data_IF_263983858218
#
_entry.id   IF_263983858218
#
_cell.length_a   1.000
_cell.length_b   1.000
_cell.length_c   1.000
_cell.angle_alpha   90.00
_cell.angle_beta   90.00
_cell.angle_gamma   90.00
#
_symmetry.space_group_name_H-M   'P 1'
#
loop_
_entity.id
_entity.type
_entity.pdbx_description
1 polymer ?
#
# COMPACT_ATOMS: atom_id res chain seq x y z
N UNK A 1 -18.83 24.12 -6.44
CA UNK A 1 -18.07 23.69 -7.09
C UNK A 1 -17.35 22.50 -7.15
N UNK A 2 -17.80 21.31 -7.21
CA UNK A 2 -17.55 19.97 -7.45
C UNK A 2 -15.47 20.21 -7.71
N UNK A 3 -15.13 20.05 -7.64
CA UNK A 3 -13.22 20.31 -7.09
C UNK A 3 -12.55 18.95 -7.54
N UNK A 4 -11.54 18.65 -7.95
CA UNK A 4 -11.37 17.59 -9.09
C UNK A 4 -11.16 16.17 -8.90
N UNK A 5 -11.39 15.37 -9.20
CA UNK A 5 -11.15 13.82 -8.83
C UNK A 5 -9.83 13.40 -9.32
N UNK A 6 -8.69 12.95 -8.88
CA UNK A 6 -7.76 12.51 -8.88
C UNK A 6 -7.54 10.76 -8.79
N UNK A 7 -7.57 10.12 -9.13
CA UNK A 7 -7.11 8.70 -8.99
C UNK A 7 -5.48 7.95 -9.45
N UNK A 8 -4.79 7.82 -8.78
CA UNK A 8 -3.61 6.63 -8.62
C UNK A 8 -3.94 5.53 -8.05
N UNK A 9 -2.89 4.78 -7.98
CA UNK A 9 -2.93 3.58 -7.60
C UNK A 9 -2.11 2.50 -7.06
N UNK A 10 -2.39 1.20 -6.51
CA UNK A 10 -1.93 0.64 -5.58
C UNK A 10 -0.21 -0.57 -6.14
N UNK A 11 0.52 0.01 -5.70
CA UNK A 11 1.69 -0.67 -4.82
C UNK A 11 2.54 0.15 -4.59
N UNK A 12 3.56 -0.17 -3.05
CA UNK A 12 4.20 0.31 -2.66
C UNK A 12 5.40 0.58 -3.07
N UNK A 13 5.97 0.91 -4.56
CA UNK A 13 7.17 0.68 -4.92
C UNK A 13 7.89 2.05 -4.80
N UNK A 14 9.06 2.18 -4.99
CA UNK A 14 9.41 3.17 -4.86
C UNK A 14 9.38 4.29 -6.03
N UNK A 15 9.23 3.87 -7.79
CA UNK A 15 8.91 4.97 -8.76
C UNK A 15 7.54 4.84 -8.57
N UNK A 16 6.21 4.56 -7.79
CA UNK A 16 5.31 5.14 -7.69
C UNK A 16 5.14 6.30 -6.60
N UNK A 17 6.16 5.93 -5.28
CA UNK A 17 6.02 7.01 -4.69
C UNK A 17 6.87 8.48 -5.25
N UNK A 18 7.59 8.27 -5.79
CA UNK A 18 8.45 9.17 -6.24
C UNK A 18 7.64 10.39 -7.34
N UNK A 19 7.01 9.38 -8.73
CA UNK A 19 6.27 10.22 -9.05
C UNK A 19 5.15 10.88 -8.74
N UNK A 20 4.23 10.05 -7.37
CA UNK A 20 3.23 11.11 -6.05
C UNK A 20 4.18 12.21 -5.50
N UNK A 21 5.30 11.96 -5.34
CA UNK A 21 6.50 13.56 -4.48
C UNK A 21 6.42 14.88 -5.50
N UNK A 22 6.74 14.04 -6.99
CA UNK A 22 6.92 14.97 -8.16
C UNK A 22 5.72 15.88 -8.33
N UNK A 23 4.18 15.26 -8.40
CA UNK A 23 3.31 15.89 -8.37
C UNK A 23 3.06 16.74 -7.56
N UNK A 24 3.00 16.00 -6.33
CA UNK A 24 2.88 17.24 -5.24
C UNK A 24 3.46 18.35 -4.90
N UNK A 25 4.80 18.23 -5.14
CA UNK A 25 5.84 19.28 -5.55
C UNK A 25 5.42 19.95 -6.38
N UNK A 26 4.40 19.87 -7.39
CA UNK A 26 3.95 21.20 -8.41
C UNK A 26 2.98 21.40 -8.08
N UNK A 27 2.16 20.81 -7.10
CA UNK A 27 0.89 21.27 -6.77
C UNK A 27 0.38 21.98 -5.36
N UNK A 28 1.76 21.69 -4.66
CA UNK A 28 1.62 22.11 -3.05
C UNK A 28 1.17 23.58 -3.14
N UNK A 29 1.39 24.35 -3.95
CA UNK A 29 1.68 26.41 -3.00
C UNK A 29 0.26 26.59 -3.39
N UNK A 30 -0.35 25.24 -4.20
CA UNK A 30 -1.72 25.46 -4.55
C UNK A 30 -2.89 24.97 -3.31
N UNK A 31 -2.33 23.91 -2.49
CA UNK A 31 -3.28 22.98 -1.59
C UNK A 31 -3.66 23.86 -0.17
N UNK A 32 -4.56 24.02 0.24
CA UNK A 32 -4.53 24.80 1.63
C UNK A 32 -4.04 23.77 2.75
N UNK A 33 -4.47 22.92 2.56
CA UNK A 33 -3.59 21.64 3.83
C UNK A 33 -3.69 20.08 3.38
N UNK A 34 -2.97 19.46 3.28
CA UNK A 34 -2.90 18.00 2.53
C UNK A 34 -1.94 16.91 4.11
N UNK A 35 -2.62 15.94 4.09
CA UNK A 35 -2.16 14.72 4.75
C UNK A 35 -1.53 13.62 4.09
N UNK A 36 0.19 14.00 4.39
CA UNK A 36 0.88 12.53 4.00
C UNK A 36 0.74 11.57 4.91
N UNK A 37 1.59 10.16 4.52
CA UNK A 37 1.37 8.93 5.09
C UNK A 37 2.99 8.99 5.60
N UNK A 38 3.01 9.75 6.39
CA UNK A 38 3.89 10.04 7.24
C UNK A 38 3.66 9.75 8.50
N UNK A 39 4.20 9.09 9.86
CA UNK A 39 3.90 9.29 10.64
C UNK A 39 4.00 10.91 12.01
N UNK A 40 2.98 11.23 12.67
CA UNK A 40 3.19 11.99 13.34
C UNK A 40 3.45 12.74 13.99
N UNK A 41 4.22 11.88 15.01
CA UNK A 41 5.30 12.53 15.36
C UNK A 41 7.02 12.59 14.84
N UNK A 42 6.75 12.51 13.05
CA UNK A 42 7.71 13.42 12.89
C UNK A 42 7.43 15.39 12.34
N UNK A 43 5.68 15.07 11.90
CA UNK A 43 5.25 16.36 11.99
C UNK A 43 5.63 17.08 13.40
N UNK A 44 5.51 16.43 14.36
CA UNK A 44 5.95 17.18 15.68
C UNK A 44 7.49 17.32 15.64
N UNK A 45 8.07 16.89 14.82
CA UNK A 45 9.73 17.23 15.39
C UNK A 45 10.29 16.07 16.15
N UNK A 46 9.35 14.70 16.70
CA UNK A 46 10.07 14.09 17.18
C UNK A 46 10.54 12.89 16.29
N UNK A 47 11.91 12.30 17.04
CA UNK A 47 12.69 11.30 16.70
C UNK A 47 11.31 9.99 16.00
N UNK A 48 11.56 9.64 14.89
CA UNK A 48 10.30 8.76 14.66
C UNK A 48 11.30 7.62 13.32
N UNK A 49 11.98 6.40 14.00
CA UNK A 49 12.07 5.18 13.18
C UNK A 49 11.09 4.62 12.07
N UNK A 50 11.24 4.66 10.45
CA UNK A 50 10.24 4.33 9.66
C UNK A 50 11.16 2.61 9.68
N UNK A 51 12.09 2.27 10.17
CA UNK A 51 12.79 1.27 9.25
C UNK A 51 12.91 0.85 8.23
N UNK A 52 12.32 -0.51 7.73
CA UNK A 52 12.82 -0.83 6.44
C UNK A 52 12.03 0.07 4.99
N UNK A 53 11.38 0.68 5.71
CA UNK A 53 10.37 1.18 4.70
C UNK A 53 10.78 3.05 4.43
N UNK A 54 11.56 3.14 5.16
CA UNK A 54 12.54 4.60 4.94
C UNK A 54 12.83 4.89 3.82
N UNK A 55 13.28 4.12 2.95
CA UNK A 55 14.11 4.01 1.55
C UNK A 55 12.63 4.19 1.22
N UNK A 56 11.35 3.44 0.90
CA UNK A 56 10.70 3.87 0.21
C UNK A 56 9.79 4.88 0.80
N UNK A 57 10.00 5.50 1.64
CA UNK A 57 9.62 6.57 1.67
C UNK A 57 9.84 8.07 1.72
N UNK A 58 11.46 7.74 1.76
CA UNK A 58 12.36 8.82 1.49
C UNK A 58 11.81 10.20 0.12
N UNK A 59 11.07 10.19 -0.92
CA UNK A 59 10.44 11.24 -1.57
C UNK A 59 9.73 11.89 -0.77
N UNK A 60 8.76 11.19 -0.17
CA UNK A 60 7.94 12.15 0.57
C UNK A 60 8.27 12.72 1.96
N UNK A 61 9.58 12.27 2.51
CA UNK A 61 10.06 13.11 3.18
C UNK A 61 11.01 14.10 2.86
N UNK A 62 11.80 14.16 1.70
CA UNK A 62 12.36 14.75 1.19
C UNK A 62 11.34 16.27 0.41
N UNK A 63 10.43 15.66 -0.25
CA UNK A 63 9.14 16.91 -0.47
C UNK A 63 8.78 17.38 0.99
N UNK A 64 8.18 16.92 2.09
CA UNK A 64 8.04 17.22 3.59
C UNK A 64 9.40 18.34 3.83
N UNK A 65 10.67 17.81 3.73
CA UNK A 65 11.04 19.17 4.20
C UNK A 65 11.95 20.03 3.30
N UNK A 66 11.87 20.19 2.22
CA UNK A 66 12.62 20.76 1.22
C UNK A 66 11.55 21.61 0.70
N UNK A 67 9.99 21.43 0.49
CA UNK A 67 9.21 22.05 -0.36
C UNK A 67 7.88 22.88 1.42
N UNK A 68 8.06 24.14 1.01
CA UNK A 68 7.04 24.77 1.50
C UNK A 68 6.03 25.05 1.33
N UNK A 69 4.98 24.02 2.37
CA UNK A 69 3.64 23.93 2.27
C UNK A 69 2.73 23.49 3.57
N UNK A 70 1.61 23.90 3.28
CA UNK A 70 0.82 23.19 4.76
C UNK A 70 0.49 21.67 5.26
N UNK A 71 1.74 21.60 5.18
CA UNK A 71 1.69 19.65 5.10
C UNK A 71 1.21 18.74 6.51
N UNK A 72 0.72 18.14 6.91
CA UNK A 72 0.29 17.44 7.69
C UNK A 72 0.86 16.09 7.79
N UNK A 73 0.75 15.52 9.00
CA UNK A 73 0.88 13.95 8.73
C UNK A 73 -0.17 13.33 9.71
N UNK A 74 -0.38 12.17 8.72
CA UNK A 74 -1.24 11.03 9.74
C UNK A 74 -0.23 9.83 9.76
N UNK A 75 -1.26 9.08 10.73
CA UNK A 75 -0.95 8.21 11.49
C UNK A 75 0.30 7.94 12.32
N UNK A 76 1.27 6.88 12.86
CA UNK A 76 2.13 7.13 14.08
C UNK A 76 3.13 5.45 13.72
N UNK A 77 4.20 5.94 14.31
CA UNK A 77 5.79 4.90 14.35
C UNK A 77 5.12 3.76 14.69
N UNK A 78 3.71 3.68 15.69
CA UNK A 78 3.14 2.63 16.83
C UNK A 78 2.58 1.71 15.46
N UNK A 79 1.69 2.84 14.44
CA UNK A 79 1.03 1.80 13.58
C UNK A 79 2.15 1.39 11.97
N UNK A 80 3.41 2.27 12.17
CA UNK A 80 4.03 1.38 11.23
C UNK A 80 4.81 0.09 11.79
N UNK A 81 4.90 0.23 13.12
CA UNK A 81 5.56 -1.40 13.72
C UNK A 81 4.43 -2.34 13.51
N UNK A 82 2.94 -1.95 13.61
CA UNK A 82 2.00 -2.53 13.54
C UNK A 82 1.80 -3.53 12.34
N UNK A 83 1.90 -2.29 11.30
CA UNK A 83 1.99 -2.80 9.82
C UNK A 83 3.32 -3.95 9.35
N UNK A 84 4.63 -3.33 10.49
CA UNK A 84 5.26 -4.76 10.05
C UNK A 84 5.82 -5.85 10.33
N UNK A 85 4.85 -6.37 11.58
CA UNK A 85 4.19 -7.24 12.55
C UNK A 85 3.18 -8.35 11.84
N UNK A 86 2.36 -7.27 11.23
CA UNK A 86 1.73 -8.08 9.95
C UNK A 86 2.22 -8.09 8.82
N UNK A 87 3.04 -7.84 8.12
CA UNK A 87 3.94 -8.04 7.18
C UNK A 87 4.69 -9.55 7.46
N UNK A 88 5.27 -9.76 8.49
CA UNK A 88 6.09 -10.82 9.22
C UNK A 88 4.67 -12.15 9.70
N UNK A 89 3.09 -11.95 9.86
CA UNK A 89 2.42 -13.36 10.07
C UNK A 89 1.84 -13.10 8.46
N UNK A 90 1.66 -12.50 7.66
CA UNK A 90 1.49 -12.86 5.78
C UNK A 90 2.60 -13.69 5.93
N UNK A 91 3.77 -13.30 5.64
CA UNK A 91 4.62 -14.24 5.71
C UNK A 91 4.72 -15.46 6.17
N UNK A 92 4.51 -15.51 7.24
CA UNK A 92 4.42 -16.73 8.00
C UNK A 92 3.36 -17.98 7.28
N UNK A 93 2.34 -16.78 7.15
CA UNK A 93 0.79 -17.73 5.86
C UNK A 93 1.54 -17.93 4.99
N UNK A 94 1.96 -17.57 4.03
CA UNK A 94 3.14 -17.95 2.42
C UNK A 94 3.06 -19.18 2.66
N UNK A 95 4.54 -18.92 4.01
CA UNK A 95 5.64 -19.54 4.18
C UNK A 95 4.63 -21.33 4.34
N UNK A 96 4.04 -21.36 5.09
CA UNK A 96 2.94 -22.19 5.46
C UNK A 96 2.41 -22.88 4.35
N UNK A 97 1.94 -22.38 3.61
CA UNK A 97 0.98 -22.33 1.99
C UNK A 97 2.40 -23.34 1.21
N UNK A 98 3.29 -22.45 1.05
CA UNK A 98 4.52 -23.47 0.49
C UNK A 98 4.85 -24.59 1.36
N UNK A 99 5.46 -24.68 1.98
CA UNK A 99 5.88 -25.93 2.80
C UNK A 99 4.58 -26.94 2.98
N UNK A 100 3.36 -26.57 3.38
CA UNK A 100 2.17 -27.82 3.52
C UNK A 100 1.48 -27.85 2.27
N UNK A 101 1.73 -27.24 1.25
CA UNK A 101 0.86 -27.42 -0.16
C UNK A 101 -0.86 -26.89 -0.36
N UNK A 102 -0.82 -26.39 1.28
CA UNK A 102 -2.19 -25.99 1.70
C UNK A 102 -2.64 -24.29 1.92
N UNK A 103 -3.60 -23.80 1.85
CA UNK A 103 -4.07 -23.04 2.27
C UNK A 103 -5.41 -22.89 3.23
N UNK A 104 -5.21 -22.52 4.82
CA UNK A 104 -6.35 -22.45 5.51
C UNK A 104 -6.98 -21.14 5.62
N UNK A 105 -7.92 -21.29 4.63
CA UNK A 105 -8.32 -20.07 4.76
C UNK A 105 -9.60 -19.11 6.18
N UNK A 106 -9.54 -19.92 6.94
CA UNK A 106 -9.25 -19.89 8.84
C UNK A 106 -8.46 -18.71 8.89
N UNK A 107 -6.99 -19.31 8.77
CA UNK A 107 -6.03 -18.40 8.97
C UNK A 107 -6.17 -16.77 8.40
N UNK A 108 -6.36 -17.12 7.35
CA UNK A 108 -6.04 -16.27 6.25
C UNK A 108 -7.52 -14.89 6.61
N UNK A 109 -8.86 -15.83 6.76
CA UNK A 109 -9.58 -14.58 7.67
C UNK A 109 -9.38 -13.70 8.27
N UNK A 110 -8.59 -14.33 9.43
CA UNK A 110 -8.66 -13.88 10.86
C UNK A 110 -6.91 -12.61 10.36
N UNK A 111 -6.32 -13.26 9.46
CA UNK A 111 -4.78 -11.98 9.18
C UNK A 111 -5.85 -10.73 8.56
N UNK A 112 -7.03 -10.99 7.39
CA UNK A 112 -7.59 -10.24 6.40
C UNK A 112 -8.58 -9.41 7.74
N UNK A 113 -9.22 -9.53 8.80
CA UNK A 113 -10.42 -9.33 9.81
C UNK A 113 -10.73 -7.67 9.95
N UNK A 114 -9.15 -7.48 10.36
CA UNK A 114 -8.65 -5.61 10.38
C UNK A 114 -9.09 -4.88 9.31
N UNK A 115 -9.98 -3.69 8.92
CA UNK A 115 -10.22 -2.83 8.65
C UNK A 115 -9.21 -1.86 8.84
N UNK A 116 -8.77 -1.47 7.85
CA UNK A 116 -7.56 -0.45 8.27
C UNK A 116 -8.71 0.74 8.65
N UNK A 117 -7.97 1.70 9.16
CA UNK A 117 -8.80 3.33 9.84
C UNK A 117 -8.35 3.81 8.18
N UNK A 118 -9.68 4.81 7.95
CA UNK A 118 -9.57 5.39 6.94
C UNK A 118 -8.33 6.99 7.41
N UNK A 119 -7.55 6.37 5.96
CA UNK A 119 -7.00 8.26 6.61
C UNK A 119 -7.84 9.43 6.28
N UNK A 120 -7.41 10.83 6.98
CA UNK A 120 -7.87 12.12 6.79
C UNK A 120 -8.23 12.56 5.37
N UNK A 121 -9.13 13.60 5.49
CA UNK A 121 -9.06 14.14 3.81
C UNK A 121 -8.65 15.87 4.16
N UNK A 122 -8.49 16.01 2.63
CA UNK A 122 -7.65 15.53 2.04
C UNK A 122 -6.22 14.85 2.27
N UNK A 123 -6.05 13.45 1.51
CA UNK A 123 -4.95 13.10 2.33
C UNK A 123 -4.40 12.08 1.32
N UNK A 124 -3.26 11.73 0.76
CA UNK A 124 -1.72 10.96 0.43
C UNK A 124 -2.08 9.40 0.90
N UNK A 125 -2.78 8.90 -0.08
CA UNK A 125 -3.01 7.27 0.27
C UNK A 125 -1.79 6.35 -0.34
N UNK A 126 -0.78 5.60 0.65
CA UNK A 126 -0.10 4.60 -0.31
C UNK A 126 -0.81 3.24 -0.05
N UNK A 127 -1.54 2.42 -1.14
CA UNK A 127 -1.51 1.31 -1.53
C UNK A 127 -2.88 0.96 -1.09
N UNK A 128 -3.81 1.60 -0.62
CA UNK A 128 -5.20 1.79 -0.36
C UNK A 128 -5.98 2.47 -1.24
N UNK A 129 -7.06 1.80 -1.99
CA UNK A 129 -8.12 2.53 -2.70
C UNK A 129 -8.98 3.02 -1.76
N UNK A 130 -8.62 4.12 -1.65
CA UNK A 130 -9.62 5.32 -1.21
C UNK A 130 -10.71 5.72 -2.11
N UNK A 131 -12.09 5.37 -0.96
CA UNK A 131 -12.90 6.81 -1.91
C UNK A 131 -13.04 8.23 -1.78
N UNK A 132 -14.14 8.74 -2.41
CA UNK A 132 -14.20 10.04 -3.30
C UNK A 132 -13.05 11.15 -1.91
N UNK A 133 -12.11 11.77 -3.13
CA UNK A 133 -11.82 13.11 -1.98
C UNK A 133 -10.40 12.54 -1.67
N UNK A 134 -9.47 11.69 -1.87
CA UNK A 134 -7.92 11.19 -1.64
C UNK A 134 -7.16 10.91 -2.84
N UNK A 135 -5.99 11.13 -2.69
CA UNK A 135 -5.21 10.91 -3.60
C UNK A 135 -4.19 9.94 -3.08
N UNK A 136 -4.23 8.86 -3.93
CA UNK A 136 -3.63 7.24 -3.74
C UNK A 136 -2.48 7.59 -4.69
N UNK A 137 -1.52 6.77 -3.81
CA UNK A 137 0.16 6.71 -4.57
C UNK A 137 0.61 5.41 -4.53
N UNK A 138 1.44 5.15 -5.94
CA UNK A 138 1.42 3.95 -6.69
C UNK A 138 1.65 3.33 -7.79
N UNK A 139 1.93 2.35 -8.32
CA UNK A 139 1.62 1.65 -9.62
C UNK A 139 0.39 1.24 -9.90
N UNK A 140 -0.17 0.80 -10.85
CA UNK A 140 -1.81 0.48 -11.61
C UNK A 140 -0.89 -0.70 -12.13
N UNK A 141 -2.14 -1.84 -12.03
CA UNK A 141 -2.72 -2.18 -11.13
C UNK A 141 -2.88 -1.98 -9.24
N UNK A 142 -4.07 -2.52 -8.27
CA UNK A 142 -3.49 -2.83 -7.48
C UNK A 142 -2.75 -4.18 -7.15
N UNK A 143 -1.36 -4.27 -6.49
CA UNK A 143 -0.85 -5.74 -5.88
C UNK A 143 -1.97 -6.55 -5.27
N UNK A 144 -1.67 -8.21 -4.94
CA UNK A 144 -2.59 -9.00 -4.49
C UNK A 144 -2.92 -8.81 -2.93
N UNK A 145 -2.32 -8.38 -2.54
CA UNK A 145 -1.91 -7.75 -0.83
C UNK A 145 -3.49 -6.81 -0.59
N UNK A 146 -2.79 -5.58 -1.29
CA UNK A 146 -3.68 -4.89 -1.49
C UNK A 146 -5.41 -4.95 -2.03
N UNK A 147 -5.18 -5.64 -2.68
CA UNK A 147 -6.71 -6.29 -3.32
C UNK A 147 -7.44 -7.00 -2.28
N UNK A 148 -6.74 -7.98 -1.75
CA UNK A 148 -7.34 -8.67 -0.30
C UNK A 148 -7.67 -7.63 0.68
N UNK A 149 -6.71 -6.57 1.06
CA UNK A 149 -7.18 -5.45 1.93
C UNK A 149 -8.46 -5.07 1.69
N UNK A 150 -8.55 -4.78 0.57
CA UNK A 150 -9.93 -4.15 0.06
C UNK A 150 -11.38 -5.26 0.05
N UNK A 151 -11.14 -6.67 -0.18
CA UNK A 151 -12.17 -7.03 -1.05
C UNK A 151 -12.20 -8.42 -0.25
N UNK A 152 -11.21 -8.95 0.80
CA UNK A 152 -11.46 -10.12 1.06
C UNK A 152 -12.49 -10.43 1.69
N UNK A 153 -13.37 -9.67 2.35
CA UNK A 153 -14.38 -9.75 3.02
C UNK A 153 -15.82 -9.87 2.11
N UNK A 154 -15.50 -9.79 0.76
CA UNK A 154 -16.75 -9.32 0.01
C UNK A 154 -16.41 -10.49 -1.13
N UNK A 155 -15.15 -11.52 -0.97
CA UNK A 155 -15.44 -12.61 -1.84
C UNK A 155 -15.46 -13.80 -1.18
N UNK A 156 -16.37 -14.42 -2.32
CA UNK A 156 -16.62 -16.59 -2.02
C UNK A 156 -15.29 -17.37 -1.61
N UNK A 157 -15.35 -18.01 -0.96
CA UNK A 157 -14.31 -19.06 -0.70
C UNK A 157 -14.07 -19.36 -1.30
N UNK A 158 -14.01 -19.20 -2.29
CA UNK A 158 -12.85 -20.14 -3.53
C UNK A 158 -12.14 -18.63 -4.24
N UNK A 159 -12.67 -17.50 -4.34
CA UNK A 159 -12.37 -16.35 -5.17
C UNK A 159 -11.16 -16.23 -3.91
N UNK A 160 -11.41 -16.49 -2.68
CA UNK A 160 -10.63 -15.87 -1.18
C UNK A 160 -9.06 -16.86 -1.85
N UNK A 161 -9.63 -18.38 -1.86
CA UNK A 161 -8.22 -19.37 -2.02
C UNK A 161 -7.44 -18.78 -3.12
N UNK A 162 -8.27 -18.61 -4.57
CA UNK A 162 -7.07 -18.01 -5.55
C UNK A 162 -6.50 -16.68 -5.28
N UNK A 163 -7.43 -16.00 -4.81
CA UNK A 163 -6.53 -14.42 -3.92
C UNK A 163 -5.19 -14.86 -2.96
N UNK A 164 -5.17 -15.99 -1.96
CA UNK A 164 -4.02 -16.60 -1.70
C UNK A 164 -2.97 -16.73 -1.82
N UNK A 165 -3.91 -18.03 -3.06
CA UNK A 165 -2.51 -18.64 -3.91
C UNK A 165 -1.69 -17.66 -4.82
N UNK A 166 -2.49 -16.61 -5.17
CA UNK A 166 -2.26 -15.61 -5.70
C UNK A 166 -0.92 -14.52 -5.10
N UNK A 167 -1.15 -14.12 -3.35
CA UNK A 167 -0.50 -13.70 -2.47
C UNK A 167 0.86 -14.97 -2.25
N UNK A 168 0.38 -15.77 -2.43
CA UNK A 168 1.47 -16.69 -2.13
C UNK A 168 2.83 -16.48 -2.99
N UNK A 169 2.20 -16.26 -4.36
CA UNK A 169 3.39 -16.05 -5.60
C UNK A 169 4.02 -14.75 -5.62
N UNK A 170 3.17 -13.77 -5.27
CA UNK A 170 3.42 -12.20 -5.39
C UNK A 170 4.94 -11.88 -4.08
N UNK A 171 3.88 -13.06 -2.86
CA UNK A 171 5.70 -12.56 -1.71
C UNK A 171 6.55 -13.91 -2.91
N UNK A 172 6.82 -14.48 -3.03
CA UNK A 172 7.75 -15.45 -3.65
C UNK A 172 8.47 -14.72 -4.54
N UNK A 173 7.43 -13.99 -5.29
CA UNK A 173 8.77 -12.72 -6.25
C UNK A 173 9.55 -12.33 -6.03
N UNK A 174 8.89 -11.17 -4.73
CA UNK A 174 9.73 -10.62 -4.18
C UNK A 174 10.59 -10.83 -3.38
N UNK A 175 10.96 -12.14 -2.77
CA UNK A 175 11.83 -12.82 -2.38
C UNK A 175 12.88 -13.30 -3.70
N UNK A 176 12.32 -13.35 -4.93
CA UNK A 176 13.39 -13.52 -5.76
C UNK A 176 14.04 -12.59 -6.80
N UNK A 177 13.41 -11.17 -6.17
CA UNK A 177 13.80 -10.25 -7.06
C UNK A 177 14.48 -9.33 -5.74
N UNK A 178 15.58 -8.17 -6.54
CA UNK A 178 16.08 -7.19 -5.68
C UNK A 178 15.38 -6.13 -5.72
N UNK A 179 14.54 -6.23 -5.54
CA UNK A 179 13.30 -4.95 -4.61
C UNK A 179 11.59 -5.21 -4.97
N UNK A 180 11.06 -4.70 -4.30
CA UNK A 180 9.66 -4.40 -4.49
C UNK A 180 9.53 -4.22 -6.34
N UNK A 181 9.94 -3.03 -6.85
CA UNK A 181 9.51 -2.48 -8.12
C UNK A 181 9.90 -3.81 -8.94
N UNK A 182 10.82 -4.19 -8.82
CA UNK A 182 10.97 -6.17 -10.11
C UNK A 182 10.41 -6.49 -9.65
N UNK A 183 9.93 -7.13 -8.51
CA UNK A 183 8.97 -8.03 -8.44
C UNK A 183 7.45 -7.61 -8.88
N UNK A 184 7.40 -6.11 -8.84
CA UNK A 184 5.74 -5.17 -9.06
C UNK A 184 5.86 -5.89 -10.76
N UNK A 185 7.07 -5.45 -11.41
CA UNK A 185 7.04 -5.56 -12.94
C UNK A 185 7.16 -6.66 -13.34
N UNK A 186 7.57 -7.81 -12.62
CA UNK A 186 7.44 -9.26 -13.30
C UNK A 186 5.93 -10.05 -12.85
N UNK A 187 5.49 -9.48 -11.94
CA UNK A 187 3.90 -9.65 -11.92
C UNK A 187 3.32 -8.86 -12.96
N UNK A 188 2.98 -7.43 -13.43
CA UNK A 188 2.63 -7.50 -14.53
C UNK A 188 2.94 -7.99 -15.68
N UNK A 189 4.41 -8.40 -16.07
CA UNK A 189 4.65 -9.01 -17.08
C UNK A 189 3.89 -10.35 -17.67
N UNK A 190 3.27 -11.30 -16.35
CA UNK A 190 2.80 -12.25 -16.15
C UNK A 190 1.71 -12.21 -16.96
N UNK A 191 0.73 -11.00 -16.91
CA UNK A 191 -0.33 -11.08 -17.44
C UNK A 191 -1.68 -10.74 -16.51
N UNK A 192 -1.08 -9.82 -15.28
CA UNK A 192 -1.92 -9.34 -13.94
C UNK A 192 -2.83 -9.16 -13.84
N UNK A 193 -3.07 -8.35 -15.26
CA UNK A 193 -3.94 -7.07 -15.44
C UNK A 193 -5.18 -8.12 -16.11
N UNK A 194 -5.24 -9.27 -16.83
CA UNK A 194 -6.57 -10.22 -16.80
C UNK A 194 -6.89 -10.58 -15.07
N UNK A 195 -6.34 -11.04 -14.50
CA UNK A 195 -6.57 -11.51 -12.81
C UNK A 195 -7.05 -11.05 -12.11
N UNK A 196 -6.26 -9.53 -11.91
CA UNK A 196 -6.87 -8.37 -11.58
C UNK A 196 -8.88 -8.49 -12.42
N UNK A 197 -8.90 -8.41 -13.33
CA UNK A 197 -10.22 -8.52 -13.94
C UNK A 197 -11.12 -9.76 -13.14
N UNK A 198 -10.82 -10.86 -13.34
CA UNK A 198 -11.27 -12.56 -13.08
C UNK A 198 -11.19 -12.23 -11.79
N UNK A 199 -10.90 -11.58 -10.81
CA UNK A 199 -11.26 -11.81 -9.28
C UNK A 199 -11.64 -10.43 -8.75
N UNK A 200 -12.45 -9.76 -9.85
CA UNK A 200 -12.96 -8.54 -9.66
C UNK A 200 -14.77 -8.34 -10.01
N UNK A 201 -14.46 -9.34 -11.09
CA UNK A 201 -16.01 -9.42 -11.76
C UNK A 201 -16.83 -10.31 -11.05
#
# INVERSE_FOLDING_TARGET
>A
MRRPLFIATTSLTRAGVEACADFLEAVAPRLGAFWLPLPAELCKGLPADLGPLEKYLEPLLALYYEVKANWRCYGSVAELRRKELAAVKLVALVLKAKVFGKIDLAEWDTYFTQRAEAPPKPALAIGTLVQEDGIICGTYPPNPIELAHERWHQLPPEKKSALAKWIVEYVSMIIESINLDEAYFKLVKRGWAHAYVNYIS
#
